data_IF_546019673728
#
_entry.id   IF_546019673728
#
_cell.length_a   1.000
_cell.length_b   1.000
_cell.length_c   1.000
_cell.angle_alpha   90.00
_cell.angle_beta   90.00
_cell.angle_gamma   90.00
#
_symmetry.space_group_name_H-M   'P 1'
#
loop_
_entity.id
_entity.type
_entity.pdbx_description
1 polymer ?
#
# COMPACT_ATOMS: atom_id res chain seq x y z
N UNK A 1 -6.42 22.04 6.96
CA UNK A 1 -5.22 22.73 7.26
C UNK A 1 -5.01 23.12 5.33
N UNK A 2 -5.19 22.48 4.39
CA UNK A 2 -5.26 23.39 2.74
C UNK A 2 -6.56 24.63 3.16
N UNK A 3 -7.47 24.28 3.50
CA UNK A 3 -8.26 25.47 3.18
C UNK A 3 -7.58 26.70 4.54
N UNK A 4 -6.75 26.75 5.57
CA UNK A 4 -6.00 27.61 6.03
C UNK A 4 -4.85 28.10 5.31
N UNK A 5 -4.32 27.17 4.88
CA UNK A 5 -2.93 27.86 4.01
C UNK A 5 -3.11 28.69 2.45
N UNK A 6 -5.01 27.74 2.36
CA UNK A 6 -5.01 29.15 1.06
C UNK A 6 -5.40 30.39 1.54
N UNK A 7 -6.14 30.64 2.64
CA UNK A 7 -6.33 31.82 3.24
C UNK A 7 -5.13 32.73 3.46
N UNK A 8 -4.27 32.05 4.65
CA UNK A 8 -2.71 32.71 5.03
C UNK A 8 -1.71 33.04 3.51
N UNK A 9 -2.59 32.56 2.43
CA UNK A 9 -1.39 32.48 1.33
C UNK A 9 -2.22 33.79 0.21
N UNK A 10 -3.18 33.80 0.64
CA UNK A 10 -4.25 34.68 -0.45
C UNK A 10 -4.99 33.99 -1.72
N UNK A 11 -4.71 32.86 -1.74
CA UNK A 11 -4.96 31.97 -2.92
C UNK A 11 -3.99 32.06 -3.74
N UNK A 12 -2.87 32.29 -3.78
CA UNK A 12 -1.54 32.72 -4.70
C UNK A 12 -0.87 31.77 -5.32
N UNK A 13 -0.76 30.76 -4.27
CA UNK A 13 0.10 29.36 -4.48
C UNK A 13 -0.96 27.87 -4.66
N UNK A 14 -0.92 27.18 -5.58
CA UNK A 14 -2.07 26.60 -6.11
C UNK A 14 -1.60 25.52 -5.46
N UNK A 15 -2.48 24.39 -4.82
CA UNK A 15 -2.71 23.46 -3.52
C UNK A 15 -3.99 22.02 -4.36
N UNK A 16 -3.15 20.95 -4.04
CA UNK A 16 -3.84 19.92 -4.39
C UNK A 16 -4.51 18.88 -3.41
N UNK A 17 -4.95 18.55 -2.96
CA UNK A 17 -5.96 17.58 -2.15
C UNK A 17 -6.09 16.12 -2.76
N UNK A 18 -5.01 14.97 -1.99
CA UNK A 18 -5.33 13.63 -2.59
C UNK A 18 -5.22 13.10 -1.34
N UNK A 19 -6.97 12.36 -2.30
CA UNK A 19 -7.16 11.25 -0.55
C UNK A 19 -6.71 9.92 -1.56
N UNK A 20 -5.49 9.64 -0.62
CA UNK A 20 -5.06 8.47 -0.98
C UNK A 20 -5.65 7.36 0.09
N UNK A 21 -6.32 6.42 -0.69
CA UNK A 21 -6.46 4.63 -0.44
C UNK A 21 -5.52 3.85 -0.38
N UNK A 22 -5.32 3.12 0.84
CA UNK A 22 -4.52 1.49 0.94
C UNK A 22 -5.17 0.41 0.58
N UNK A 23 -5.47 1.04 -0.64
CA UNK A 23 -6.45 -0.33 -0.87
C UNK A 23 -5.79 -2.12 -1.69
N UNK A 24 -4.69 -1.53 -1.91
CA UNK A 24 -3.34 -2.81 -2.06
C UNK A 24 -2.92 -3.17 -0.84
N UNK A 25 -3.48 -3.15 0.20
CA UNK A 25 -2.92 -3.95 1.79
C UNK A 25 -4.01 -5.06 1.79
N UNK A 26 -2.68 -6.50 1.95
CA UNK A 26 -3.78 -7.23 2.56
C UNK A 26 -4.87 -7.53 3.39
N UNK A 27 -5.95 -8.30 3.30
CA UNK A 27 -6.74 -7.94 4.06
C UNK A 27 -6.37 -8.83 5.47
N UNK A 28 -6.14 -8.09 6.83
CA UNK A 28 -5.11 -8.55 7.85
C UNK A 28 -6.34 -9.65 8.41
N UNK A 29 -7.57 -9.45 8.96
CA UNK A 29 -8.29 -9.81 9.97
C UNK A 29 -9.67 -9.27 9.28
N UNK A 30 -10.99 -10.65 9.59
CA UNK A 30 -12.08 -10.04 9.38
C UNK A 30 -12.61 -9.26 10.27
N UNK A 31 -12.89 -7.79 9.71
CA UNK A 31 -13.54 -7.05 10.55
C UNK A 31 -14.96 -7.96 10.83
N UNK A 32 -15.69 -7.62 12.57
CA UNK A 32 -16.03 -7.72 13.60
C UNK A 32 -17.86 -7.37 13.07
N UNK A 33 -17.56 -6.30 12.22
CA UNK A 33 -18.82 -5.15 11.97
C UNK A 33 -19.21 -5.44 10.45
N UNK A 34 -18.89 -6.57 9.61
CA UNK A 34 -19.24 -6.49 8.65
C UNK A 34 -19.73 -8.41 8.58
N UNK A 35 -21.19 -8.21 7.25
CA UNK A 35 -21.68 -9.59 7.24
C UNK A 35 -20.89 -10.49 6.11
N UNK A 36 -21.15 -11.85 6.10
CA UNK A 36 -20.31 -12.91 5.09
C UNK A 36 -18.51 -13.14 5.75
N UNK A 37 -18.96 -12.94 6.97
CA UNK A 37 -17.64 -13.25 7.66
C UNK A 37 -17.22 -14.59 7.38
N UNK A 38 -17.44 -15.79 7.04
CA UNK A 38 -16.64 -16.89 6.78
C UNK A 38 -16.30 -16.81 5.23
N UNK A 39 -17.06 -15.87 4.62
CA UNK A 39 -16.83 -16.26 3.22
C UNK A 39 -15.26 -14.84 3.16
N UNK A 40 -15.46 -14.56 3.74
CA UNK A 40 -14.07 -13.27 3.59
C UNK A 40 -12.89 -13.54 4.40
N UNK A 41 -13.40 -14.61 5.41
CA UNK A 41 -11.81 -15.33 5.82
C UNK A 41 -11.64 -15.97 4.59
N UNK A 42 -11.84 -16.51 3.73
CA UNK A 42 -11.29 -17.00 2.68
C UNK A 42 -10.06 -16.10 1.45
N UNK A 43 -10.36 -14.93 1.79
CA UNK A 43 -9.82 -13.90 1.39
C UNK A 43 -8.40 -13.13 2.12
N UNK A 44 -8.20 -13.49 3.74
CA UNK A 44 -7.30 -12.99 4.16
C UNK A 44 -6.00 -13.11 3.87
N UNK A 45 -5.28 -12.14 3.90
CA UNK A 45 -3.94 -11.72 2.65
C UNK A 45 -4.18 -10.96 1.55
N UNK A 46 -5.06 -11.20 1.00
CA UNK A 46 -5.47 -10.38 -0.23
C UNK A 46 -5.19 -9.63 -0.66
N UNK A 47 -4.74 -8.15 -1.10
CA UNK A 47 -5.69 -7.05 -1.49
C UNK A 47 -6.59 -6.83 -1.43
N UNK A 48 -7.09 -5.71 -1.04
CA UNK A 48 -8.63 -4.82 -0.47
C UNK A 48 -9.65 -4.92 -2.26
N UNK A 49 -8.96 -4.94 -2.87
CA UNK A 49 -9.16 -5.21 -4.11
C UNK A 49 -9.41 -6.07 -4.62
N UNK A 50 -9.08 -7.43 -4.54
CA UNK A 50 -9.34 -8.51 -4.79
C UNK A 50 -10.28 -9.66 -3.52
N UNK A 51 -10.75 -9.16 -2.51
CA UNK A 51 -11.11 -9.59 -1.51
C UNK A 51 -12.79 -9.07 -1.73
N UNK A 52 -13.67 -10.13 -1.74
CA UNK A 52 -14.96 -10.09 -1.85
C UNK A 52 -15.73 -8.79 -1.18
N UNK A 53 -16.67 -8.04 -1.86
CA UNK A 53 -16.87 -7.15 -0.60
C UNK A 53 -18.30 -8.35 0.02
N UNK A 54 -18.45 -8.34 1.24
CA UNK A 54 -19.14 -8.74 2.16
C UNK A 54 -20.60 -8.45 2.17
N UNK A 55 -20.61 -7.08 1.69
CA UNK A 55 -22.16 -6.00 1.39
C UNK A 55 -22.54 -6.61 0.31
N UNK A 56 -22.07 -7.27 -1.00
CA UNK A 56 -22.51 -7.57 -2.40
C UNK A 56 -22.90 -6.38 -2.95
N UNK A 57 -22.40 -4.90 -2.70
CA UNK A 57 -22.59 -3.99 -3.38
C UNK A 57 -21.90 -3.38 -4.20
N UNK A 58 -20.69 -3.97 -4.56
CA UNK A 58 -19.29 -3.29 -5.07
C UNK A 58 -18.66 -4.50 -5.76
N UNK A 59 -17.61 -4.27 -6.51
CA UNK A 59 -17.12 -5.86 -7.16
C UNK A 59 -15.84 -6.12 -6.22
N UNK A 60 -15.45 -5.50 -5.07
CA UNK A 60 -14.62 -5.70 -4.15
C UNK A 60 -14.88 -5.47 -2.93
N UNK A 61 -14.48 -5.53 -1.57
CA UNK A 61 -14.68 -4.75 -0.76
C UNK A 61 -13.62 -3.28 -0.46
N UNK A 62 -12.33 -3.36 -1.65
CA UNK A 62 -11.65 -2.27 -1.55
C UNK A 62 -12.81 -1.72 -2.61
N UNK A 63 -13.67 -1.83 -3.53
CA UNK A 63 -14.27 -0.74 -4.15
C UNK A 63 -15.39 0.14 -3.27
N UNK A 64 -16.12 -1.00 -2.75
CA UNK A 64 -17.08 -0.79 -1.38
C UNK A 64 -16.52 0.30 -0.49
N UNK A 65 -14.93 0.56 0.14
CA UNK A 65 -14.17 1.23 1.12
C UNK A 65 -13.95 2.91 0.31
N UNK A 66 -13.35 2.23 -1.15
CA UNK A 66 -13.16 3.77 -1.88
C UNK A 66 -14.69 4.29 -2.19
N UNK A 67 -15.58 3.91 -2.55
CA UNK A 67 -17.13 4.38 -3.20
C UNK A 67 -17.66 5.26 -1.29
N UNK A 68 -17.39 3.95 -0.36
CA UNK A 68 -18.07 5.16 1.13
C UNK A 68 -16.57 6.38 1.57
N UNK A 69 -15.41 6.40 1.02
CA UNK A 69 -14.70 7.73 1.42
C UNK A 69 -15.18 8.53 0.75
N UNK A 70 -15.03 8.29 -0.66
CA UNK A 70 -15.59 9.53 -1.95
C UNK A 70 -16.87 10.44 -1.02
N UNK A 71 -17.76 9.08 -0.94
CA UNK A 71 -19.53 9.63 -0.71
C UNK A 71 -19.48 10.62 0.72
N UNK A 72 -17.92 10.29 1.77
CA UNK A 72 -17.93 11.08 2.79
C UNK A 72 -17.60 12.36 2.71
N UNK A 73 -15.93 12.63 1.92
CA UNK A 73 -15.36 13.58 1.03
C UNK A 73 -16.39 14.23 0.54
N UNK A 74 -17.51 14.06 -0.35
CA UNK A 74 -18.35 15.05 -1.58
C UNK A 74 -19.52 15.45 -0.11
N UNK A 75 -19.71 14.48 0.58
CA UNK A 75 -21.02 15.03 1.18
C UNK A 75 -20.55 16.46 2.15
N UNK A 76 -19.06 16.41 2.45
CA UNK A 76 -18.29 18.11 3.25
C UNK A 76 -17.87 18.45 2.05
N UNK A 77 -17.97 18.54 0.50
CA UNK A 77 -18.01 19.19 -0.67
C UNK A 77 -15.90 19.46 -0.40
N UNK A 78 -15.41 18.42 -0.53
CA UNK A 78 -14.31 18.72 -0.59
C UNK A 78 -13.56 18.76 -2.24
N UNK A 79 -12.60 19.50 -2.72
CA UNK A 79 -12.57 18.94 -3.68
C UNK A 79 -10.82 18.44 -3.75
N UNK A 80 -11.09 17.24 -4.31
CA UNK A 80 -9.95 16.30 -4.52
C UNK A 80 -9.72 15.37 -5.10
N UNK A 81 -8.43 15.18 -5.76
CA UNK A 81 -8.24 13.59 -6.65
C UNK A 81 -8.19 13.14 -5.74
N UNK A 82 -9.01 11.70 -6.17
CA UNK A 82 -9.08 10.42 -5.95
C UNK A 82 -7.54 9.56 -6.40
N UNK A 83 -6.96 8.68 -5.41
CA UNK A 83 -5.51 7.93 -5.93
C UNK A 83 -5.97 6.44 -5.33
N UNK A 84 -6.00 5.32 -5.98
CA UNK A 84 -6.05 4.03 -5.16
C UNK A 84 -4.51 3.32 -5.84
N UNK A 85 -3.85 2.95 -4.13
CA UNK A 85 -2.75 2.65 -4.35
C UNK A 85 -2.41 1.24 -5.36
N UNK A 86 -3.25 0.21 -5.43
CA UNK A 86 -3.68 -0.55 -6.03
C UNK A 86 -3.44 0.03 -8.09
N UNK A 87 -4.07 1.00 -8.63
CA UNK A 87 -3.79 1.77 -9.43
C UNK A 87 -2.21 2.11 -9.53
N UNK A 88 -1.91 2.97 -8.84
CA UNK A 88 -0.72 3.38 -8.89
C UNK A 88 0.62 2.81 -9.08
N UNK A 89 0.37 1.86 -7.95
CA UNK A 89 1.76 0.42 -8.14
C UNK A 89 1.26 -0.58 -9.71
N UNK A 90 0.21 -0.81 -9.93
CA UNK A 90 0.11 -1.54 -11.68
C UNK A 90 0.63 -0.55 -12.39
N UNK A 91 0.26 0.40 -12.38
CA UNK A 91 0.37 1.73 -13.69
C UNK A 91 1.80 2.10 -14.04
N UNK A 92 2.45 1.75 -12.50
CA UNK A 92 4.22 2.19 -12.85
C UNK A 92 4.16 3.52 -12.44
N UNK A 93 3.65 4.27 -11.89
CA UNK A 93 3.27 5.56 -11.30
C UNK A 93 4.54 5.25 -10.13
N UNK A 94 5.12 4.51 -9.29
CA UNK A 94 5.92 4.30 -8.19
C UNK A 94 6.93 3.23 -8.52
N UNK A 95 7.46 3.02 -9.84
CA UNK A 95 8.45 2.13 -10.32
C UNK A 95 9.93 2.95 -9.87
N UNK A 96 9.71 4.16 -10.64
CA UNK A 96 10.88 4.77 -10.54
C UNK A 96 11.51 4.73 -9.21
N UNK A 97 10.62 5.23 -7.73
CA UNK A 97 11.19 4.99 -6.96
C UNK A 97 11.53 3.67 -5.97
N UNK A 98 10.39 2.49 -6.63
CA UNK A 98 10.77 1.46 -6.04
C UNK A 98 11.53 0.67 -6.32
N UNK A 99 12.53 0.98 -7.43
CA UNK A 99 13.65 0.36 -8.15
C UNK A 99 14.61 1.13 -7.26
N UNK A 100 14.47 2.39 -6.87
CA UNK A 100 15.61 3.40 -5.87
C UNK A 100 15.08 2.75 -4.57
N UNK A 101 14.35 1.90 -3.79
CA UNK A 101 14.09 1.47 -2.68
C UNK A 101 14.86 0.37 -2.63
N UNK A 102 14.68 -0.45 -4.26
CA UNK A 102 15.47 -1.91 -3.85
C UNK A 102 17.44 -1.57 -3.72
N UNK A 103 17.32 -0.74 -4.51
CA UNK A 103 19.14 0.14 -5.04
C UNK A 103 19.34 0.24 -2.81
N UNK A 104 18.48 1.03 -2.32
CA UNK A 104 18.94 1.47 -1.20
C UNK A 104 18.09 0.29 0.27
N UNK A 105 17.99 -0.86 -0.33
CA UNK A 105 17.13 -1.67 1.04
C UNK A 105 17.85 -1.86 2.05
N UNK A 106 19.39 -1.75 2.37
CA UNK A 106 20.17 -2.50 3.55
C UNK A 106 20.01 -0.83 4.55
N UNK A 107 19.95 0.12 3.48
CA UNK A 107 19.72 1.39 4.63
C UNK A 107 18.39 2.18 4.78
N UNK A 108 16.96 0.94 4.13
CA UNK A 108 15.67 1.13 4.69
C UNK A 108 16.03 0.21 5.70
N UNK A 109 16.32 -0.67 5.59
CA UNK A 109 16.20 -1.88 6.68
C UNK A 109 17.16 -1.11 8.12
N UNK A 110 18.07 -0.93 8.04
CA UNK A 110 19.16 -0.12 8.96
C UNK A 110 18.29 1.12 9.57
N UNK A 111 17.16 1.92 9.19
CA UNK A 111 16.36 2.64 9.76
C UNK A 111 15.09 2.07 10.54
N UNK A 112 15.07 0.96 9.86
CA UNK A 112 13.34 0.35 10.43
C UNK A 112 13.58 -0.82 11.65
N UNK A 113 14.44 -1.51 11.01
CA UNK A 113 15.25 -2.73 12.38
C UNK A 113 15.01 -2.35 13.52
N UNK A 114 15.35 -1.12 14.21
CA UNK A 114 15.89 -0.28 15.64
C UNK A 114 14.41 -0.63 16.28
N UNK A 115 13.52 -0.04 15.72
CA UNK A 115 11.87 0.36 15.64
C UNK A 115 11.20 -1.11 15.84
N UNK A 116 11.36 -2.36 15.24
CA UNK A 116 11.07 -3.70 15.27
C UNK A 116 11.36 -4.06 16.92
N UNK A 117 10.27 -5.32 16.79
CA UNK A 117 10.52 -6.24 18.11
C UNK A 117 11.28 -7.46 17.44
N UNK A 118 11.93 -7.92 18.59
CA UNK A 118 12.76 -8.75 17.95
C UNK A 118 12.31 -10.18 17.05
N UNK A 119 11.15 -10.57 17.15
CA UNK A 119 10.45 -11.37 16.34
C UNK A 119 10.39 -11.05 15.08
N UNK A 120 9.77 -9.24 15.12
CA UNK A 120 9.85 -9.24 13.60
C UNK A 120 11.25 -8.56 12.39
N UNK A 121 11.92 -8.51 13.59
CA UNK A 121 13.31 -8.60 13.05
C UNK A 121 13.84 -9.72 12.03
N UNK A 122 13.49 -10.58 12.40
CA UNK A 122 14.32 -11.81 11.86
C UNK A 122 12.87 -11.74 10.45
N UNK A 123 12.18 -11.85 10.24
CA UNK A 123 11.61 -12.12 8.98
C UNK A 123 10.99 -10.20 8.05
N UNK A 124 11.38 -9.18 8.97
CA UNK A 124 11.18 -7.70 7.97
C UNK A 124 11.98 -7.97 6.66
N UNK A 125 11.26 -7.54 5.56
CA UNK A 125 11.41 -7.11 4.30
C UNK A 125 10.93 -5.77 4.23
N UNK A 126 11.22 -4.73 3.28
CA UNK A 126 10.51 -3.14 3.45
C UNK A 126 9.38 -3.60 2.18
N UNK A 127 9.79 -4.70 1.35
CA UNK A 127 9.06 -5.73 0.11
C UNK A 127 8.26 -6.42 0.83
N UNK A 128 6.81 -6.09 0.61
CA UNK A 128 5.68 -7.42 0.75
C UNK A 128 5.82 -8.18 -0.64
N UNK A 129 5.94 -9.23 -1.06
CA UNK A 129 5.65 -9.78 -2.39
C UNK A 129 3.89 -9.95 -2.42
N UNK A 130 3.62 -10.12 -3.44
CA UNK A 130 2.16 -10.61 -4.02
C UNK A 130 2.51 -12.22 -4.37
N UNK A 131 2.17 -13.00 -3.67
CA UNK A 131 2.21 -14.34 -4.29
C UNK A 131 1.58 -14.56 -5.60
N UNK A 132 2.32 -14.94 -6.58
CA UNK A 132 1.74 -15.29 -8.24
C UNK A 132 0.86 -16.96 -7.74
N UNK A 133 0.84 -17.60 -6.74
CA UNK A 133 -0.18 -18.95 -6.07
C UNK A 133 -1.36 -18.56 -5.60
N UNK A 134 -0.91 -17.63 -4.88
CA UNK A 134 -2.37 -17.15 -4.14
C UNK A 134 -2.91 -15.75 -4.28
N UNK A 135 -2.20 -15.23 -4.92
CA UNK A 135 -2.62 -13.49 -4.78
C UNK A 135 -1.96 -12.79 -3.86
N UNK A 136 -1.88 -13.65 -2.73
CA UNK A 136 -2.38 -12.79 -1.13
C UNK A 136 -0.79 -11.86 -0.92
N UNK A 137 -1.02 -10.99 0.01
CA UNK A 137 0.58 -9.82 0.25
C UNK A 137 0.85 -10.48 1.04
N UNK A 138 2.32 -11.30 1.21
CA UNK A 138 3.51 -11.61 1.82
C UNK A 138 4.07 -11.04 2.91
N UNK A 139 4.13 -11.59 4.06
CA UNK A 139 5.35 -10.58 4.99
C UNK A 139 6.12 -12.02 5.43
N UNK A 140 7.30 -11.74 4.50
CA UNK A 140 8.34 -12.82 4.51
C UNK A 140 9.68 -11.91 4.39
N UNK A 141 10.62 -12.26 4.31
CA UNK A 141 11.60 -11.84 4.50
C UNK A 141 12.20 -11.79 2.54
N UNK A 142 12.70 -10.78 2.31
CA UNK A 142 13.35 -10.58 0.65
C UNK A 142 14.72 -11.76 0.69
N UNK A 143 14.90 -13.07 0.55
CA UNK A 143 16.31 -14.11 0.58
C UNK A 143 17.30 -13.69 -0.56
N UNK A 144 17.16 -13.20 -1.72
CA UNK A 144 17.91 -12.50 -2.43
C UNK A 144 17.58 -11.29 -3.59
N UNK A 145 18.39 -10.53 -3.85
CA UNK A 145 18.23 -8.75 -4.53
C UNK A 145 18.81 -8.84 -5.61
N UNK A 146 18.60 -8.52 -6.83
CA UNK A 146 19.15 -8.11 -8.12
C UNK A 146 18.62 -7.08 -8.64
N UNK A 147 18.90 -6.00 -7.94
CA UNK A 147 19.32 -4.19 -8.72
C UNK A 147 18.94 -4.02 -9.91
N UNK A 148 20.09 -4.69 -11.07
CA UNK A 148 19.95 -4.67 -12.32
C UNK A 148 19.02 -5.13 -12.92
N UNK A 149 18.08 -5.94 -12.05
CA UNK A 149 17.04 -6.88 -12.63
C UNK A 149 16.07 -6.00 -12.49
N UNK A 150 15.70 -5.61 -11.32
CA UNK A 150 14.84 -4.84 -11.09
C UNK A 150 14.07 -6.14 -9.83
N UNK A 151 14.83 -7.20 -9.11
CA UNK A 151 13.90 -8.22 -8.98
C UNK A 151 14.40 -8.40 -7.13
N UNK A 152 12.97 -9.35 -7.01
CA UNK A 152 13.17 -10.03 -5.63
C UNK A 152 12.97 -11.46 -4.79
N UNK A 153 13.91 -12.11 -4.51
CA UNK A 153 13.82 -13.69 -4.22
C UNK A 153 12.50 -13.91 -2.89
N UNK A 154 11.67 -14.46 -3.13
CA UNK A 154 11.16 -15.21 -1.27
C UNK A 154 10.54 -16.43 -1.32
N UNK A 155 10.26 -16.95 -0.39
CA UNK A 155 9.92 -18.18 0.00
C UNK A 155 8.12 -18.17 -0.38
N UNK A 156 7.50 -18.71 -1.44
CA UNK A 156 6.14 -18.39 -1.49
C UNK A 156 5.53 -19.55 -0.70
N UNK A 157 4.06 -19.68 -0.29
CA UNK A 157 3.31 -20.01 0.50
C UNK A 157 3.14 -21.73 0.35
N UNK A 158 3.90 -21.69 -1.16
CA UNK A 158 3.94 -23.36 -1.76
C UNK A 158 5.31 -23.77 -1.02
N UNK A 159 5.87 -23.40 -0.54
CA UNK A 159 7.42 -23.67 -0.17
C UNK A 159 8.70 -23.59 -1.19
N UNK A 160 7.70 -22.83 -2.27
CA UNK A 160 8.76 -22.76 -3.34
C UNK A 160 9.24 -21.19 -3.58
N UNK A 161 10.94 -20.93 -3.99
CA UNK A 161 11.38 -19.36 -4.05
C UNK A 161 11.09 -19.18 -5.27
N UNK A 162 10.09 -17.87 -5.22
CA UNK A 162 9.78 -16.72 -6.46
C UNK A 162 10.44 -15.60 -6.90
N UNK A 163 11.26 -15.96 -7.54
CA UNK A 163 11.61 -14.29 -8.03
C UNK A 163 10.50 -13.44 -8.66
N UNK A 164 10.02 -12.25 -8.03
CA UNK A 164 9.50 -11.14 -8.90
C UNK A 164 10.00 -9.74 -8.68
N UNK A 165 9.57 -9.12 -10.15
CA UNK A 165 9.52 -7.77 -10.39
C UNK A 165 9.53 -6.63 -8.84
N UNK A 166 10.53 -5.81 -8.44
CA UNK A 166 9.29 -4.69 -7.70
C UNK A 166 8.91 -4.24 -8.08
N UNK A 167 8.34 -3.83 -9.63
CA UNK A 167 7.35 -2.80 -10.46
C UNK A 167 6.26 -3.41 -10.66
N UNK A 168 4.97 -2.86 -11.30
CA UNK A 168 4.34 -3.50 -11.59
C UNK A 168 3.15 -4.08 -11.05
N UNK A 169 3.14 -3.80 -9.55
CA UNK A 169 1.75 -4.03 -8.44
C UNK A 169 2.09 -5.69 -7.94
N UNK A 170 3.71 -6.19 -8.54
CA UNK A 170 4.01 -7.50 -7.92
C UNK A 170 4.34 -7.41 -6.54
N UNK A 171 4.84 -6.23 -6.10
CA UNK A 171 4.91 -6.35 -4.13
C UNK A 171 4.46 -4.94 -4.14
N UNK A 172 4.06 -4.87 -2.79
CA UNK A 172 3.45 -4.26 -1.55
C UNK A 172 4.43 -3.35 -0.34
N UNK A 173 4.99 -2.07 -0.31
CA UNK A 173 5.71 -1.63 0.21
C UNK A 173 5.34 -1.69 1.92
N UNK A 174 5.72 -2.22 2.95
CA UNK A 174 5.46 -2.06 4.00
C UNK A 174 5.13 -0.73 4.79
N UNK A 175 4.59 -0.59 5.19
CA UNK A 175 3.43 0.76 5.90
C UNK A 175 4.51 1.83 5.89
N UNK A 176 5.20 2.07 6.59
CA UNK A 176 6.13 3.55 6.88
C UNK A 176 6.94 3.58 6.02
N UNK A 177 7.57 2.40 5.41
CA UNK A 177 8.66 2.90 4.01
C UNK A 177 7.24 3.20 2.75
N UNK A 178 6.51 2.62 2.42
CA UNK A 178 5.35 3.04 1.61
C UNK A 178 5.49 4.32 2.08
N UNK A 179 4.98 5.36 3.14
CA UNK A 179 4.12 6.70 3.03
C UNK A 179 5.95 7.45 2.67
N UNK A 180 6.98 7.07 2.81
CA UNK A 180 8.22 7.64 2.39
C UNK A 180 8.87 7.46 0.95
N UNK A 181 7.95 6.54 0.42
CA UNK A 181 8.29 6.17 -0.87
C UNK A 181 7.11 7.23 -1.57
N UNK A 182 5.67 6.73 -1.28
CA UNK A 182 4.81 7.67 -1.78
C UNK A 182 4.83 8.99 -1.64
N UNK A 183 5.77 9.69 -0.61
CA UNK A 183 5.77 10.79 -0.50
C UNK A 183 6.83 11.77 -1.73
N UNK A 184 7.94 10.95 -2.08
CA UNK A 184 8.83 11.09 -2.86
C UNK A 184 8.02 11.12 -4.28
N UNK A 185 7.22 9.94 -4.42
CA UNK A 185 6.64 9.74 -6.20
C UNK A 185 5.69 10.71 -6.13
N UNK A 186 4.95 11.28 -5.27
CA UNK A 186 3.52 12.09 -5.65
C UNK A 186 4.33 13.48 -5.20
N UNK A 187 5.54 14.09 -4.88
CA UNK A 187 5.85 15.43 -4.55
C UNK A 187 4.72 15.54 -3.09
N UNK A 188 4.86 15.12 -1.84
CA UNK A 188 3.51 15.27 -1.58
C UNK A 188 4.28 16.50 -0.12
N UNK A 189 4.12 17.57 -0.09
CA UNK A 189 4.33 18.69 1.12
C UNK A 189 3.91 18.41 2.47
N UNK A 190 2.33 17.72 2.63
CA UNK A 190 1.99 17.70 3.95
C UNK A 190 1.13 16.52 3.98
N UNK A 191 1.41 15.62 4.81
CA UNK A 191 0.27 13.99 5.21
C UNK A 191 -0.10 14.61 6.38
N UNK A 192 -1.05 14.02 7.05
CA UNK A 192 -1.74 14.46 8.30
C UNK A 192 -1.43 12.76 8.88
N UNK A 193 -0.73 12.32 9.81
CA UNK A 193 -0.65 11.02 10.48
C UNK A 193 -1.53 11.45 11.68
N UNK A 194 -2.60 10.00 11.59
CA UNK A 194 -3.36 9.55 12.89
C UNK A 194 -2.01 8.80 13.83
N UNK A 195 -2.31 9.02 15.28
CA UNK A 195 -1.92 8.42 16.12
C UNK A 195 -2.59 7.12 16.43
#
# INVERSE_FOLDING_TARGET
MRHAFRVLTGDKIPTKLLAFSDDMDGLRKVPDNVPNKDELALDLGKPLTQVRDPFGSHDSFGAHNNARLRAFLDGFGFDYEFASSTDYYKSGRFDETLLKMLEKFDAVQAVMLPSLGEERRASYSPFLPVSPTTGRVLQVPTLERNVSKGTIVFEDEDGQKKEVLVTGGNVKIQWKPDWAMRWTALEVDYEMSGK
#
